data_IF_220709147829
#
_entry.id   IF_220709147829
#
_cell.length_a   1.000
_cell.length_b   1.000
_cell.length_c   1.000
_cell.angle_alpha   90.00
_cell.angle_beta   90.00
_cell.angle_gamma   90.00
#
_symmetry.space_group_name_H-M   'P 1'
#
loop_
_entity.id
_entity.type
_entity.pdbx_description
1 polymer ?
#
# COMPACT_ATOMS: atom_id res chain seq x y z
N UNK A 1 6.76 -12.82 -4.64
CA UNK A 1 7.67 -13.44 -3.25
C UNK A 1 7.06 -14.99 -3.19
N UNK A 2 8.05 -16.43 -3.51
CA UNK A 2 7.82 -17.19 -3.63
C UNK A 2 7.81 -17.88 -1.90
N UNK A 3 7.75 -18.55 -1.35
CA UNK A 3 7.95 -19.40 0.17
C UNK A 3 9.19 -19.23 0.70
N UNK A 4 10.29 -19.22 -0.32
CA UNK A 4 11.58 -19.41 -0.16
C UNK A 4 12.28 -18.32 0.10
N UNK A 5 11.61 -17.16 -0.50
CA UNK A 5 12.68 -15.62 -0.18
C UNK A 5 11.65 -15.28 1.34
N UNK A 6 10.53 -15.82 1.92
CA UNK A 6 10.85 -15.30 3.47
C UNK A 6 11.73 -16.48 4.59
N UNK A 7 11.75 -17.54 4.20
CA UNK A 7 12.97 -17.90 5.08
C UNK A 7 14.17 -17.58 5.05
N UNK A 8 14.58 -17.35 3.72
CA UNK A 8 15.81 -16.42 3.96
C UNK A 8 15.39 -14.81 4.62
N UNK A 9 15.13 -14.09 4.46
CA UNK A 9 14.58 -12.80 5.63
C UNK A 9 15.00 -13.43 6.99
N UNK A 10 14.49 -14.40 7.02
CA UNK A 10 14.01 -14.90 8.51
C UNK A 10 15.58 -15.18 8.75
N UNK A 11 16.48 -16.31 8.04
CA UNK A 11 17.58 -16.41 8.14
C UNK A 11 18.45 -15.11 8.60
N UNK A 12 18.36 -14.28 7.96
CA UNK A 12 19.28 -13.23 8.00
C UNK A 12 18.92 -12.55 9.31
N UNK A 13 17.98 -12.59 9.69
CA UNK A 13 18.39 -11.84 11.19
C UNK A 13 19.46 -12.35 12.18
N UNK A 14 19.59 -13.72 11.88
CA UNK A 14 20.73 -14.35 12.87
C UNK A 14 22.43 -14.42 12.16
N UNK A 15 22.15 -14.06 10.91
CA UNK A 15 23.61 -14.26 10.46
C UNK A 15 24.13 -12.69 9.38
N UNK A 16 23.12 -12.05 9.21
CA UNK A 16 23.31 -10.86 8.78
C UNK A 16 22.30 -9.49 9.01
N UNK A 17 22.03 -9.23 10.36
CA UNK A 17 20.83 -8.57 10.20
C UNK A 17 20.70 -7.15 9.93
N UNK A 18 21.92 -6.28 9.64
CA UNK A 18 22.30 -5.17 8.80
C UNK A 18 21.65 -5.66 7.45
N UNK A 19 22.73 -6.39 6.67
CA UNK A 19 21.74 -7.07 5.23
C UNK A 19 20.25 -6.97 5.15
N UNK A 20 20.00 -7.47 6.06
CA UNK A 20 18.24 -7.73 6.39
C UNK A 20 17.33 -6.66 6.06
N UNK A 21 17.85 -5.59 6.97
CA UNK A 21 17.04 -4.37 6.92
C UNK A 21 17.23 -3.55 5.61
N UNK A 22 18.10 -3.60 4.84
CA UNK A 22 18.07 -3.64 3.09
C UNK A 22 17.12 -4.10 2.29
N UNK A 23 17.64 -5.42 2.47
CA UNK A 23 16.60 -6.48 1.78
C UNK A 23 15.51 -6.39 2.29
N UNK A 24 14.47 -6.03 3.05
CA UNK A 24 13.72 -5.46 3.77
C UNK A 24 12.87 -4.38 3.29
N UNK A 25 13.81 -3.39 3.32
CA UNK A 25 13.10 -1.99 3.10
C UNK A 25 12.95 -1.89 1.21
N UNK A 26 14.10 -2.35 0.02
CA UNK A 26 13.91 -2.87 -1.26
C UNK A 26 12.59 -4.16 -1.72
N UNK A 27 12.17 -4.87 -1.21
CA UNK A 27 11.98 -6.17 -1.84
C UNK A 27 10.81 -6.77 -0.86
N UNK A 28 10.80 -6.70 0.21
CA UNK A 28 10.27 -7.17 1.29
C UNK A 28 8.18 -6.56 0.95
N UNK A 29 7.27 -7.47 0.81
CA UNK A 29 6.06 -6.81 0.90
C UNK A 29 5.34 -7.07 2.76
N UNK A 30 4.74 -5.47 2.65
CA UNK A 30 4.01 -5.16 4.28
C UNK A 30 3.86 -6.44 4.75
N UNK A 31 2.61 -6.81 3.84
CA UNK A 31 1.54 -7.70 4.71
C UNK A 31 2.16 -8.61 5.12
N UNK A 32 3.17 -9.50 4.24
CA UNK A 32 3.74 -10.86 5.41
C UNK A 32 5.07 -10.82 5.95
N UNK A 33 5.66 -9.10 6.40
CA UNK A 33 6.66 -8.67 7.16
C UNK A 33 5.25 -8.74 8.17
N UNK A 34 4.20 -8.29 8.36
CA UNK A 34 3.09 -8.12 9.21
C UNK A 34 2.74 -9.13 10.19
N UNK A 35 2.87 -10.29 9.30
CA UNK A 35 2.68 -11.70 9.28
C UNK A 35 3.28 -12.06 10.56
N UNK A 36 4.87 -12.08 9.71
CA UNK A 36 6.02 -12.39 11.01
C UNK A 36 6.19 -11.69 11.89
N UNK A 37 6.03 -10.78 11.65
CA UNK A 37 5.94 -10.02 13.20
C UNK A 37 4.72 -10.65 14.38
N UNK A 38 3.62 -10.41 13.80
CA UNK A 38 2.37 -11.19 14.46
C UNK A 38 2.73 -12.96 15.06
N UNK A 39 3.48 -13.56 14.50
CA UNK A 39 4.08 -14.68 14.68
C UNK A 39 4.54 -14.21 16.01
N UNK A 40 5.81 -13.97 15.25
CA UNK A 40 6.76 -13.89 16.85
C UNK A 40 6.43 -12.72 17.75
N UNK A 41 5.57 -11.78 17.66
CA UNK A 41 5.11 -11.45 18.61
C UNK A 41 4.10 -12.21 19.56
N UNK A 42 3.46 -13.45 18.93
CA UNK A 42 2.45 -14.31 19.65
C UNK A 42 3.57 -15.05 20.64
N UNK A 43 4.31 -15.67 19.55
CA UNK A 43 5.35 -16.33 20.32
C UNK A 43 6.31 -15.87 21.66
N UNK A 44 6.29 -14.69 21.45
CA UNK A 44 7.50 -13.70 22.49
C UNK A 44 6.16 -13.69 23.74
N UNK A 45 4.96 -13.24 23.19
CA UNK A 45 4.11 -13.74 24.45
C UNK A 45 3.91 -14.59 25.52
N UNK A 46 3.13 -15.61 24.27
CA UNK A 46 3.11 -17.17 25.32
C UNK A 46 4.57 -17.70 25.98
N UNK A 47 5.57 -17.40 25.56
CA UNK A 47 7.17 -17.95 26.02
C UNK A 47 6.99 -17.00 27.58
N UNK A 48 7.39 -15.13 27.06
CA UNK A 48 7.52 -14.94 28.27
C UNK A 48 6.48 -15.37 29.39
N UNK A 49 4.98 -15.22 29.12
CA UNK A 49 4.18 -15.47 30.27
C UNK A 49 4.13 -16.91 30.86
N UNK A 50 4.65 -18.00 29.86
CA UNK A 50 5.28 -18.87 30.58
C UNK A 50 6.58 -18.97 31.86
N UNK A 51 7.35 -18.08 31.28
CA UNK A 51 8.73 -17.98 31.73
C UNK A 51 8.09 -17.10 33.64
N UNK A 52 7.30 -16.35 33.20
CA UNK A 52 6.86 -15.49 34.65
C UNK A 52 5.81 -16.13 35.25
N UNK A 53 5.20 -17.53 34.96
CA UNK A 53 4.37 -18.53 35.67
C UNK A 53 3.07 -18.25 35.68
N UNK A 54 2.58 -17.71 34.75
CA UNK A 54 1.54 -18.03 34.44
C UNK A 54 1.38 -19.20 33.05
N UNK A 55 0.95 -20.41 33.97
CA UNK A 55 0.81 -21.55 33.44
C UNK A 55 -0.06 -21.81 32.78
N UNK A 56 -1.51 -20.89 32.97
CA UNK A 56 -2.82 -21.02 32.41
C UNK A 56 -3.08 -21.15 31.47
N UNK A 57 -1.88 -20.50 30.21
CA UNK A 57 -2.41 -20.31 28.87
C UNK A 57 -2.11 -21.86 28.36
N UNK A 58 -1.74 -22.91 28.53
CA UNK A 58 -2.13 -24.43 28.19
C UNK A 58 -3.86 -25.06 28.26
N UNK A 59 -4.44 -24.14 29.17
CA UNK A 59 -5.62 -24.62 29.43
C UNK A 59 -7.03 -23.75 29.22
N UNK A 60 -6.58 -22.36 29.23
CA UNK A 60 -7.31 -21.40 28.83
C UNK A 60 -8.00 -21.62 27.53
N UNK A 61 -9.41 -21.51 27.13
CA UNK A 61 -9.95 -22.15 26.38
C UNK A 61 -10.06 -20.69 25.21
N UNK A 62 -10.82 -20.34 24.48
CA UNK A 62 -10.44 -19.85 23.02
C UNK A 62 -10.70 -18.13 23.55
N UNK A 63 -11.09 -17.85 24.82
CA UNK A 63 -11.25 -16.83 25.02
C UNK A 63 -9.50 -16.04 25.36
N UNK A 64 -8.62 -16.69 25.50
CA UNK A 64 -7.01 -16.76 25.98
C UNK A 64 -6.54 -16.21 24.87
N UNK A 65 -6.92 -17.54 24.12
CA UNK A 65 -5.75 -17.21 22.10
C UNK A 65 -6.49 -16.08 22.08
N UNK A 66 -7.94 -15.20 21.80
CA UNK A 66 -8.38 -14.16 21.26
C UNK A 66 -7.82 -13.21 21.83
N UNK A 67 -7.33 -13.34 23.24
CA UNK A 67 -6.51 -11.89 23.77
C UNK A 67 -5.61 -11.85 23.81
N UNK A 68 -4.43 -13.05 23.34
CA UNK A 68 -3.15 -12.81 23.13
C UNK A 68 -3.12 -12.42 21.51
N UNK A 69 -3.74 -13.21 20.77
CA UNK A 69 -3.71 -12.87 19.17
C UNK A 69 -4.24 -11.33 19.55
N UNK A 70 -5.43 -10.91 19.91
CA UNK A 70 -5.38 -9.06 19.89
C UNK A 70 -4.80 -8.00 20.66
N UNK A 71 -3.52 -8.16 21.72
CA UNK A 71 -3.07 -7.86 21.86
C UNK A 71 -1.67 -7.83 21.06
N UNK A 72 -1.18 -8.64 20.88
CA UNK A 72 -0.05 -9.23 19.77
C UNK A 72 -0.51 -7.94 18.68
N UNK A 73 -1.73 -8.07 17.84
CA UNK A 73 -1.97 -6.94 16.44
C UNK A 73 -2.44 -5.76 17.12
N UNK A 74 -2.48 -5.44 18.29
CA UNK A 74 -2.63 -4.27 19.08
C UNK A 74 -1.22 -3.49 18.73
N UNK A 75 0.01 -4.30 19.51
CA UNK A 75 1.14 -3.66 19.20
C UNK A 75 1.91 -3.51 17.76
N UNK A 76 1.71 -4.39 17.08
CA UNK A 76 1.47 -3.89 15.73
C UNK A 76 1.36 -2.79 15.26
N UNK A 77 -0.10 -2.44 15.62
CA UNK A 77 -1.10 -1.54 15.06
C UNK A 77 -0.65 -0.36 15.69
N UNK A 78 -0.01 -0.20 16.33
CA UNK A 78 0.45 1.19 17.77
C UNK A 78 2.40 0.90 16.43
N UNK A 79 3.04 0.14 16.43
CA UNK A 79 4.03 0.14 15.54
C UNK A 79 3.87 1.10 13.80
N UNK A 80 2.70 0.36 13.11
CA UNK A 80 2.32 0.63 11.88
C UNK A 80 1.61 1.72 12.01
N UNK A 81 0.63 2.49 12.77
CA UNK A 81 -0.02 3.12 13.04
C UNK A 81 -0.06 4.78 13.35
N UNK A 82 0.75 4.65 14.56
CA UNK A 82 1.38 5.37 15.41
C UNK A 82 2.89 5.81 15.16
N UNK A 83 3.35 4.89 15.48
CA UNK A 83 5.42 4.77 15.48
C UNK A 83 5.81 5.69 14.19
N UNK A 84 5.19 4.49 13.12
CA UNK A 84 6.03 4.95 11.86
C UNK A 84 5.63 6.24 11.78
N UNK A 85 4.19 6.72 11.17
CA UNK A 85 4.04 7.86 10.90
C UNK A 85 4.75 9.33 12.04
N UNK A 86 4.88 8.98 13.57
CA UNK A 86 5.52 9.60 14.36
C UNK A 86 7.30 10.11 13.85
N UNK A 87 8.06 8.92 13.98
CA UNK A 87 9.44 8.67 13.23
C UNK A 87 8.96 9.70 11.95
N UNK A 88 8.43 9.27 10.91
CA UNK A 88 8.50 9.95 9.48
C UNK A 88 8.42 11.15 9.17
N UNK A 89 7.41 11.79 10.55
CA UNK A 89 7.34 13.19 10.56
C UNK A 89 8.85 13.66 11.26
N UNK A 90 9.10 12.76 12.21
CA UNK A 90 10.42 13.92 13.17
C UNK A 90 11.62 13.98 12.14
N UNK A 91 11.54 12.57 11.10
CA UNK A 91 12.42 12.49 10.13
C UNK A 91 12.44 13.59 8.94
N UNK A 92 11.36 13.90 8.75
CA UNK A 92 10.77 15.39 7.80
C UNK A 92 11.19 16.53 8.72
N UNK A 93 11.58 16.76 10.05
CA UNK A 93 12.04 18.19 10.53
C UNK A 93 13.11 18.08 10.22
N UNK A 94 13.83 17.24 10.78
CA UNK A 94 15.42 17.44 10.72
C UNK A 94 16.24 17.34 9.09
N UNK A 95 15.14 16.70 8.24
CA UNK A 95 15.31 16.34 6.65
C UNK A 95 15.28 17.30 5.70
N UNK A 96 14.13 18.12 6.09
CA UNK A 96 13.03 18.62 5.18
C UNK A 96 13.15 17.93 4.11
N UNK A 97 12.58 17.09 3.74
CA UNK A 97 12.55 16.39 2.69
C UNK A 97 11.26 17.07 1.85
N UNK A 98 10.39 18.01 2.04
CA UNK A 98 8.71 18.69 1.16
C UNK A 98 7.99 18.54 2.19
N UNK A 99 7.14 18.33 1.27
CA UNK A 99 5.81 18.04 2.01
C UNK A 99 5.58 16.89 2.73
N UNK A 100 5.28 16.74 4.12
CA UNK A 100 5.01 15.36 5.17
C UNK A 100 3.81 14.38 4.09
N UNK A 101 2.62 14.74 3.52
CA UNK A 101 1.97 13.76 2.60
C UNK A 101 2.71 12.96 1.75
N UNK A 102 3.81 13.47 1.13
CA UNK A 102 4.39 13.27 -0.57
C UNK A 102 5.68 12.12 0.48
N UNK A 103 6.12 12.71 1.48
CA UNK A 103 7.40 11.38 2.26
C UNK A 103 6.66 10.50 2.80
N UNK A 104 5.45 10.23 3.58
CA UNK A 104 4.54 9.15 4.27
C UNK A 104 4.15 8.79 2.31
N UNK A 105 4.10 8.74 1.51
CA UNK A 105 3.47 7.86 0.05
C UNK A 105 4.59 7.36 -0.29
N UNK A 106 5.72 7.89 0.08
CA UNK A 106 6.99 7.40 -1.23
C UNK A 106 7.70 6.40 -0.02
N UNK A 107 7.61 6.77 1.65
CA UNK A 107 8.74 6.08 2.46
C UNK A 107 7.62 5.15 3.40
N UNK A 108 6.72 5.69 3.50
CA UNK A 108 5.70 4.43 4.60
C UNK A 108 6.23 3.23 4.63
N UNK A 109 5.73 2.48 3.16
CA UNK A 109 6.16 0.70 2.93
C UNK A 109 7.17 0.72 3.68
N UNK A 110 8.33 1.39 3.09
CA UNK A 110 9.94 0.65 3.41
C UNK A 110 10.26 1.17 5.32
N UNK A 111 9.75 2.02 5.52
CA UNK A 111 9.79 2.55 7.12
C UNK A 111 8.62 1.40 8.17
N UNK A 112 7.53 1.02 7.58
CA UNK A 112 6.87 0.17 8.05
C UNK A 112 7.77 -1.43 8.20
N UNK A 113 8.00 -1.52 7.03
CA UNK A 113 8.17 -2.56 6.71
C UNK A 113 9.90 -2.84 7.51
N UNK A 114 10.74 -2.34 7.66
CA UNK A 114 12.04 -2.39 8.68
C UNK A 114 11.74 -1.86 10.13
N UNK A 115 10.67 -1.50 10.53
CA UNK A 115 10.35 -1.56 11.65
C UNK A 115 9.70 -2.37 12.19
N UNK A 116 8.64 -3.28 11.37
CA UNK A 116 8.03 -4.33 11.65
C UNK A 116 9.13 -5.76 11.55
N UNK A 117 10.34 -5.82 10.72
CA UNK A 117 11.46 -6.17 10.94
C UNK A 117 12.20 -6.20 12.30
N UNK A 118 12.30 -5.24 12.74
CA UNK A 118 12.94 -4.81 13.72
C UNK A 118 12.16 -5.13 15.39
N UNK A 119 11.17 -4.99 15.00
CA UNK A 119 10.38 -5.74 16.03
C UNK A 119 10.74 -7.32 16.45
N UNK A 120 10.56 -8.16 14.89
CA UNK A 120 10.67 -9.49 14.94
C UNK A 120 11.66 -10.09 15.45
N UNK A 121 13.08 -9.14 14.94
CA UNK A 121 14.51 -9.51 15.93
C UNK A 121 14.40 -9.65 16.93
N UNK A 122 13.91 -8.25 17.24
CA UNK A 122 13.52 -7.54 19.18
C UNK A 122 12.97 -9.05 19.98
N UNK A 123 12.10 -9.50 19.76
CA UNK A 123 10.78 -10.71 19.71
C UNK A 123 11.87 -11.92 19.46
N UNK A 124 12.36 -12.20 18.61
CA UNK A 124 13.20 -13.41 18.43
C UNK A 124 14.37 -13.79 19.37
N UNK A 125 15.25 -12.51 19.81
CA UNK A 125 16.62 -12.25 20.31
C UNK A 125 15.47 -12.80 22.12
N UNK A 126 14.78 -11.71 22.35
CA UNK A 126 14.80 -11.79 23.70
C UNK A 126 14.10 -12.97 24.26
N UNK A 127 13.50 -13.62 23.18
CA UNK A 127 12.83 -15.27 23.54
C UNK A 127 14.13 -16.12 24.12
N UNK A 128 15.43 -16.17 23.69
CA UNK A 128 16.14 -17.43 24.38
C UNK A 128 17.14 -16.44 25.29
N UNK A 129 17.13 -14.97 25.51
CA UNK A 129 17.62 -14.10 26.64
C UNK A 129 16.87 -14.55 27.77
N UNK A 130 15.47 -14.19 27.93
CA UNK A 130 14.36 -14.58 28.94
C UNK A 130 14.25 -15.96 29.44
N UNK A 131 14.37 -16.88 28.25
CA UNK A 131 14.82 -18.49 28.93
C UNK A 131 16.40 -18.46 29.92
N UNK A 132 17.63 -18.47 29.18
CA UNK A 132 19.03 -17.65 30.02
C UNK A 132 18.73 -17.13 31.54
N UNK A 133 18.14 -16.22 31.25
CA UNK A 133 17.65 -15.43 32.97
C UNK A 133 16.83 -15.83 33.54
N UNK A 134 16.15 -17.07 33.28
CA UNK A 134 15.11 -17.56 34.50
C UNK A 134 16.12 -18.69 34.60
N UNK A 135 16.60 -19.39 33.64
CA UNK A 135 17.79 -20.90 34.03
C UNK A 135 18.36 -20.06 34.90
N UNK A 136 19.09 -19.32 34.82
CA UNK A 136 20.82 -18.64 35.32
C UNK A 136 19.63 -18.50 36.91
N UNK A 137 18.83 -18.18 37.13
CA UNK A 137 18.23 -17.54 38.51
C UNK A 137 18.45 -16.23 38.50
N UNK A 138 19.03 -14.96 37.87
CA UNK A 138 19.18 -13.63 37.78
C UNK A 138 17.52 -13.03 37.98
N UNK A 139 16.60 -13.72 36.75
CA UNK A 139 14.95 -13.11 37.36
C UNK A 139 14.29 -13.43 38.55
N UNK A 140 14.68 -14.51 39.81
CA UNK A 140 14.67 -14.74 40.50
C UNK A 140 15.18 -14.02 41.60
N UNK A 141 16.14 -13.47 41.41
CA UNK A 141 16.86 -12.65 42.21
C UNK A 141 16.73 -10.86 41.28
N UNK A 142 16.13 -10.47 40.47
CA UNK A 142 16.14 -9.00 40.51
C UNK A 142 14.33 -9.25 40.29
N UNK A 143 14.02 -10.39 40.45
CA UNK A 143 12.66 -10.39 41.41
C UNK A 143 12.16 -9.56 42.82
N UNK A 144 13.21 -10.57 43.58
CA UNK A 144 13.34 -10.31 45.02
C UNK A 144 14.11 -9.17 45.26
N UNK A 145 15.19 -8.44 44.12
CA UNK A 145 15.22 -7.25 44.68
C UNK A 145 14.43 -6.46 44.45
N UNK A 146 13.41 -6.42 43.46
CA UNK A 146 12.52 -5.45 42.97
C UNK A 146 11.37 -5.17 43.84
N UNK A 147 10.74 -6.42 44.51
CA UNK A 147 9.72 -6.41 45.78
C UNK A 147 10.20 -5.49 46.70
N UNK A 148 11.85 -5.71 46.71
CA UNK A 148 12.37 -5.18 48.22
C UNK A 148 12.61 -3.48 48.35
N UNK A 149 12.85 -3.09 47.02
CA UNK A 149 13.18 -1.97 46.53
C UNK A 149 11.32 -1.11 46.48
N UNK A 150 10.49 -1.89 45.53
CA UNK A 150 9.11 -1.22 45.67
C UNK A 150 8.58 -1.08 47.10
N UNK A 151 8.67 -1.61 48.40
CA UNK A 151 8.53 -0.75 49.77
C UNK A 151 8.82 0.39 49.87
N UNK A 152 10.34 0.58 49.40
CA UNK A 152 10.90 1.83 49.67
C UNK A 152 10.57 2.87 48.50
N UNK A 153 10.45 2.54 47.42
CA UNK A 153 9.93 3.67 46.73
C UNK A 153 8.64 4.42 47.10
N UNK A 154 7.68 3.33 47.98
CA UNK A 154 6.21 4.03 48.33
C UNK A 154 7.07 5.36 48.96
N UNK A 155 7.75 4.68 49.55
CA UNK A 155 8.34 6.58 50.71
C UNK A 155 8.77 7.71 49.73
N UNK A 156 9.20 7.29 49.08
CA UNK A 156 9.93 8.87 47.76
C UNK A 156 9.07 9.24 47.08
N UNK A 157 7.76 8.72 46.51
CA UNK A 157 7.40 9.40 45.76
C UNK A 157 5.90 9.57 46.20
N UNK A 158 5.32 11.24 46.56
CA UNK A 158 4.71 11.61 47.33
C UNK A 158 2.95 11.64 46.07
N UNK A 159 2.71 10.30 45.53
CA UNK A 159 1.54 10.01 45.07
C UNK A 159 0.23 10.03 45.81
N UNK A 160 -0.92 10.37 45.03
CA UNK A 160 -2.43 10.03 45.79
C UNK A 160 -2.29 8.56 46.18
N UNK A 161 -3.32 8.70 47.45
CA UNK A 161 -3.54 7.25 48.12
C UNK A 161 -3.85 6.20 47.40
N UNK A 162 -4.93 6.75 46.62
CA UNK A 162 -5.47 5.67 45.63
C UNK A 162 -4.41 4.93 44.29
N UNK A 163 -3.70 5.85 44.34
CA UNK A 163 -2.73 5.38 43.15
C UNK A 163 -1.56 4.47 43.98
N UNK A 164 -1.15 4.89 44.76
CA UNK A 164 -0.64 4.17 45.76
C UNK A 164 -0.41 3.14 46.17
N UNK A 165 -2.41 2.94 46.49
CA UNK A 165 -2.39 1.28 46.42
C UNK A 165 -2.06 0.58 45.42
N UNK A 166 -2.95 0.91 44.20
CA UNK A 166 -2.80 0.23 42.86
C UNK A 166 -1.17 0.10 42.38
N UNK A 167 -0.14 0.92 42.62
CA UNK A 167 1.28 0.95 41.82
C UNK A 167 1.80 -0.40 43.18
N UNK A 168 1.24 -0.51 44.61
CA UNK A 168 1.94 -1.50 45.23
C UNK A 168 1.27 -2.78 45.31
N UNK A 169 0.02 -3.18 44.93
CA UNK A 169 -0.61 -4.51 44.18
C UNK A 169 0.52 -5.07 43.08
N UNK A 170 0.57 -3.98 41.58
CA UNK A 170 0.85 -3.59 40.89
C UNK A 170 2.50 -4.37 40.73
N UNK A 171 3.48 -3.77 41.60
CA UNK A 171 5.22 -3.92 41.59
C UNK A 171 4.90 -5.07 42.93
N UNK A 172 4.34 -5.84 43.72
CA UNK A 172 4.24 -6.81 44.96
C UNK A 172 3.64 -7.77 43.69
N UNK A 173 3.23 -8.28 42.33
CA UNK A 173 3.32 -9.26 41.86
C UNK A 173 4.56 -9.83 41.01
N UNK A 174 5.03 -10.47 41.04
CA UNK A 174 5.99 -11.47 40.62
C UNK A 174 6.42 -11.18 39.32
N UNK A 175 5.03 -11.38 39.16
CA UNK A 175 4.80 -11.89 37.43
C UNK A 175 4.88 -10.47 36.57
N UNK A 176 4.36 -9.43 36.81
CA UNK A 176 4.68 -8.65 36.42
C UNK A 176 5.82 -7.49 36.43
N UNK A 177 6.38 -8.07 37.21
CA UNK A 177 8.00 -7.68 37.50
C UNK A 177 8.95 -8.83 36.54
N UNK A 178 8.45 -9.49 36.64
CA UNK A 178 9.34 -10.78 35.38
C UNK A 178 8.78 -10.30 34.32
N UNK A 179 7.80 -10.10 33.22
CA UNK A 179 7.36 -9.50 32.67
C UNK A 179 8.09 -8.12 31.75
N UNK A 180 8.41 -7.32 33.18
CA UNK A 180 8.64 -6.36 32.88
C UNK A 180 10.36 -6.27 32.35
N UNK A 181 11.29 -7.19 33.18
CA UNK A 181 12.18 -7.12 33.09
C UNK A 181 12.51 -7.54 31.20
N UNK A 182 11.70 -8.96 30.73
CA UNK A 182 11.64 -9.29 29.34
C UNK A 182 11.42 -8.33 28.50
N UNK A 183 10.35 -7.25 28.79
CA UNK A 183 9.74 -6.08 28.09
C UNK A 183 10.77 -4.85 27.71
N UNK A 184 11.58 -4.98 28.72
CA UNK A 184 12.91 -4.15 28.90
C UNK A 184 13.74 -4.51 27.92
N UNK A 185 14.72 -5.73 28.27
CA UNK A 185 15.01 -5.91 27.01
C UNK A 185 14.99 -6.15 25.63
N UNK A 186 13.45 -6.72 25.28
CA UNK A 186 12.81 -5.95 24.10
C UNK A 186 13.13 -5.42 23.60
N UNK A 187 12.50 -3.71 24.22
CA UNK A 187 12.94 -2.63 24.21
C UNK A 187 14.23 -1.91 23.60
N UNK A 188 14.79 -2.46 24.36
CA UNK A 188 16.32 -1.87 23.88
C UNK A 188 16.74 -2.63 22.38
N UNK A 189 16.23 -4.30 22.32
CA UNK A 189 16.44 -4.80 21.23
C UNK A 189 15.58 -4.02 20.27
N UNK A 190 14.43 -3.63 20.11
CA UNK A 190 13.53 -2.40 19.46
C UNK A 190 14.13 -1.13 18.57
N UNK A 191 14.90 -0.32 20.00
CA UNK A 191 14.82 0.69 19.75
C UNK A 191 16.57 0.88 18.73
N UNK A 192 17.58 -0.41 19.32
CA UNK A 192 18.28 -0.47 18.35
C UNK A 192 18.35 -0.57 16.93
N UNK A 193 16.77 -1.71 16.31
CA UNK A 193 16.56 -1.85 15.61
C UNK A 193 15.67 -1.02 14.66
N UNK A 194 15.23 0.17 15.28
CA UNK A 194 14.30 1.21 14.99
C UNK A 194 15.60 2.53 14.32
N UNK A 195 16.65 2.35 14.85
CA UNK A 195 18.13 3.14 14.61
C UNK A 195 18.48 2.88 12.86
N UNK A 196 18.30 1.77 12.73
CA UNK A 196 19.00 0.50 12.12
C UNK A 196 18.19 1.16 10.57
N UNK A 197 16.58 0.44 11.19
CA UNK A 197 15.51 1.06 10.28
C UNK A 197 15.32 2.49 9.96
N UNK A 198 15.74 3.15 10.42
CA UNK A 198 15.50 5.23 10.22
C UNK A 198 17.07 5.34 9.21
N UNK A 199 17.93 4.54 9.84
CA UNK A 199 19.46 4.75 9.11
C UNK A 199 19.43 4.29 7.62
N UNK A 200 18.62 2.89 7.39
CA UNK A 200 18.80 2.22 6.09
C UNK A 200 17.73 2.99 5.26
N UNK A 201 16.32 3.47 5.53
CA UNK A 201 15.36 3.81 4.89
C UNK A 201 15.97 5.18 4.41
N UNK A 202 16.33 6.11 5.31
CA UNK A 202 16.80 7.56 4.86
C UNK A 202 18.02 7.61 4.47
N UNK A 203 19.11 6.83 4.41
CA UNK A 203 20.19 6.87 4.20
C UNK A 203 21.22 7.62 4.64
N UNK A 204 21.02 8.25 6.00
CA UNK A 204 21.73 9.15 6.94
C UNK A 204 22.95 8.62 7.89
N UNK A 205 23.34 9.04 8.04
CA UNK A 205 24.42 9.00 9.35
C UNK A 205 23.42 8.04 10.44
N UNK A 206 24.61 7.47 11.22
CA UNK A 206 23.65 6.34 12.54
C UNK A 206 23.91 7.95 13.75
N UNK A 207 24.46 8.67 13.98
CA UNK A 207 24.45 9.51 14.77
C UNK A 207 22.90 10.12 14.16
N UNK A 208 23.08 10.98 13.31
CA UNK A 208 21.30 11.53 12.68
C UNK A 208 20.04 10.46 12.76
N UNK A 209 20.31 9.21 12.40
CA UNK A 209 19.14 7.98 12.56
C UNK A 209 18.97 8.10 14.13
N UNK A 210 20.20 7.72 14.71
CA UNK A 210 19.55 7.94 16.59
C UNK A 210 19.13 9.03 17.13
N UNK A 211 19.26 10.58 16.56
CA UNK A 211 18.50 11.36 16.94
C UNK A 211 17.13 11.59 16.80
N UNK A 212 16.75 11.12 15.07
CA UNK A 212 15.34 10.86 14.93
C UNK A 212 15.07 9.78 15.80
N UNK A 213 15.71 8.49 16.05
CA UNK A 213 14.81 7.17 16.65
C UNK A 213 14.54 8.15 18.32
N UNK A 214 15.46 8.34 18.69
CA UNK A 214 15.21 8.95 19.86
C UNK A 214 14.08 9.62 20.09
N UNK A 215 14.13 10.79 19.32
CA UNK A 215 13.57 11.77 19.66
C UNK A 215 11.48 11.39 18.91
N UNK A 216 12.07 10.64 18.47
CA UNK A 216 10.44 9.95 17.87
C UNK A 216 10.02 8.74 19.02
N UNK A 217 10.86 8.07 19.33
CA UNK A 217 10.49 7.11 20.17
C UNK A 217 9.91 8.03 21.59
N UNK A 218 10.30 8.99 22.19
CA UNK A 218 10.43 9.78 23.19
C UNK A 218 8.78 10.73 22.44
N UNK A 219 8.68 11.02 21.35
CA UNK A 219 7.13 11.68 21.26
C UNK A 219 6.31 10.36 21.21
N UNK A 220 6.36 9.42 20.90
CA UNK A 220 5.28 8.30 20.77
C UNK A 220 5.17 7.76 22.15
N UNK A 221 6.08 7.66 23.16
CA UNK A 221 5.79 7.40 24.76
C UNK A 221 5.30 8.65 25.01
N UNK A 222 5.01 10.20 24.79
CA UNK A 222 4.46 10.91 25.62
C UNK A 222 3.00 11.19 24.79
N UNK A 223 3.30 10.57 23.58
CA UNK A 223 1.71 10.68 23.07
C UNK A 223 0.91 9.03 23.55
N UNK A 224 1.38 8.22 24.02
CA UNK A 224 1.04 7.06 24.38
C UNK A 224 -0.16 7.07 24.42
N UNK A 225 -0.73 8.03 25.73
CA UNK A 225 -1.76 7.89 26.21
C UNK A 225 -3.03 8.72 25.50
N UNK A 226 -2.78 9.36 24.44
CA UNK A 226 -3.34 9.74 23.38
C UNK A 226 -3.82 8.63 22.57
N UNK A 227 -2.77 7.64 22.03
CA UNK A 227 -3.51 6.89 21.34
C UNK A 227 -3.90 5.76 21.84
N UNK A 228 -4.07 5.33 23.29
CA UNK A 228 -4.84 4.21 24.01
C UNK A 228 -6.15 4.96 24.31
N UNK A 229 -6.58 6.23 23.50
CA UNK A 229 -7.61 6.87 24.22
C UNK A 229 -8.67 6.85 23.09
N UNK A 230 -7.50 6.65 21.89
CA UNK A 230 -7.86 6.93 20.50
C UNK A 230 -8.38 5.55 19.81
N UNK A 231 -8.02 4.22 20.49
CA UNK A 231 -7.81 2.80 19.63
C UNK A 231 -8.19 2.06 20.46
N UNK A 232 -8.59 2.10 21.75
CA UNK A 232 -9.63 1.32 22.99
C UNK A 232 -10.30 0.89 22.75
N UNK A 233 -11.57 2.32 21.96
CA UNK A 233 -12.81 1.96 21.78
C UNK A 233 -12.87 1.75 20.58
N UNK A 234 -12.30 1.91 19.67
CA UNK A 234 -11.93 1.32 18.03
C UNK A 234 -12.16 -0.24 17.93
N UNK A 235 -11.56 -0.59 18.99
CA UNK A 235 -10.92 -2.15 19.15
C UNK A 235 -11.66 -2.93 19.74
N UNK A 236 -12.18 -2.03 20.50
CA UNK A 236 -13.49 -2.77 21.53
C UNK A 236 -14.83 -2.96 20.65
N UNK A 237 -14.79 -2.11 19.89
CA UNK A 237 -15.98 -2.50 19.00
C UNK A 237 -15.77 -3.20 17.67
N UNK A 238 -16.36 -4.17 17.77
CA UNK A 238 -16.82 -4.57 15.82
C UNK A 238 -16.85 -4.07 14.77
N UNK A 239 -18.02 -3.44 15.36
CA UNK A 239 -18.30 -2.18 14.73
C UNK A 239 -17.59 -1.05 14.59
N UNK A 240 -16.86 -0.71 14.64
CA UNK A 240 -16.16 0.41 15.04
C UNK A 240 -14.49 -0.07 14.31
N UNK A 241 -14.24 -1.69 14.27
CA UNK A 241 -13.53 -1.80 13.72
C UNK A 241 -13.55 -2.09 12.11
N UNK A 242 -14.97 -2.15 11.81
CA UNK A 242 -15.46 -2.49 10.19
C UNK A 242 -15.14 -1.26 9.92
N UNK A 243 -15.60 -0.11 10.73
CA UNK A 243 -15.71 1.28 9.77
C UNK A 243 -14.62 1.57 9.49
N UNK A 244 -13.46 1.27 10.71
CA UNK A 244 -12.20 1.60 10.44
C UNK A 244 -11.11 0.51 9.32
N UNK A 245 -11.76 -0.53 8.93
CA UNK A 245 -11.18 -1.13 8.12
C UNK A 245 -11.71 -0.23 6.68
N UNK A 246 -12.50 -0.16 6.56
CA UNK A 246 -13.89 0.17 5.13
C UNK A 246 -12.88 1.16 4.85
N UNK A 247 -12.60 2.47 6.24
CA UNK A 247 -11.93 3.76 5.43
C UNK A 247 -10.43 3.45 5.20
N UNK A 248 -9.51 2.47 6.26
CA UNK A 248 -8.74 2.50 5.78
C UNK A 248 -8.12 1.28 4.47
N UNK A 249 -9.00 0.81 4.38
CA UNK A 249 -8.83 -0.28 2.98
C UNK A 249 -8.62 0.44 1.51
N UNK A 250 -9.46 1.75 1.25
CA UNK A 250 -9.13 2.18 0.26
C UNK A 250 -7.60 2.73 0.34
N UNK A 251 -7.02 3.41 1.68
CA UNK A 251 -5.53 3.73 1.92
C UNK A 251 -4.64 2.66 1.51
N UNK A 252 -4.63 1.47 2.34
CA UNK A 252 -3.92 -0.15 1.90
C UNK A 252 -4.18 0.03 0.70
N UNK A 253 -5.10 -0.29 -0.09
CA UNK A 253 -5.19 -0.34 -1.15
C UNK A 253 -4.69 0.35 -2.52
N UNK A 254 -3.95 1.43 -2.05
CA UNK A 254 -2.89 2.57 -3.05
C UNK A 254 -1.16 2.26 -2.43
N UNK A 255 -1.25 2.07 -1.24
CA UNK A 255 -0.47 1.54 -0.78
C UNK A 255 0.23 0.28 -0.89
N UNK A 256 -0.98 -0.54 -1.17
CA UNK A 256 -0.15 -2.14 -1.62
C UNK A 256 -0.32 -1.95 -3.42
N UNK A 257 -0.94 -1.04 -4.26
CA UNK A 257 -0.98 -0.50 -5.16
C UNK A 257 0.75 -0.04 -5.49
N UNK A 258 1.57 0.95 -4.82
CA UNK A 258 2.37 1.76 -5.51
C UNK A 258 3.66 0.29 -5.16
N UNK A 259 3.32 -0.31 -3.78
CA UNK A 259 4.37 -1.10 -3.76
C UNK A 259 4.49 -2.42 -5.14
N UNK A 260 3.59 -2.67 -5.25
CA UNK A 260 3.28 -3.58 -6.28
C UNK A 260 4.15 -2.86 -7.53
N UNK A 261 3.49 -1.83 -8.07
CA UNK A 261 4.14 -1.08 -8.90
C UNK A 261 5.72 -1.05 -8.77
N UNK A 262 6.16 -0.65 -7.74
CA UNK A 262 7.55 -0.38 -7.51
C UNK A 262 8.33 -2.24 -7.83
N UNK A 263 7.56 -3.19 -7.12
CA UNK A 263 8.29 -4.42 -7.44
C UNK A 263 8.18 -5.00 -9.00
N UNK A 264 7.11 -4.73 -9.64
CA UNK A 264 6.52 -5.27 -11.11
C UNK A 264 7.85 -4.31 -11.57
N UNK A 265 8.34 -3.08 -11.50
CA UNK A 265 8.87 -2.39 -12.41
C UNK A 265 10.61 -2.80 -12.12
N UNK A 266 10.49 -3.23 -10.91
CA UNK A 266 12.56 -3.53 -10.88
C UNK A 266 12.34 -4.67 -11.46
N UNK A 267 11.32 -5.61 -11.57
CA UNK A 267 11.15 -6.92 -12.28
C UNK A 267 11.36 -7.23 -13.84
N UNK A 268 10.90 -5.85 -14.25
CA UNK A 268 10.84 -5.72 -15.53
C UNK A 268 12.15 -4.93 -16.12
N UNK A 269 12.58 -4.44 -15.42
CA UNK A 269 13.65 -3.59 -15.44
C UNK A 269 14.63 -4.62 -15.66
N UNK A 270 14.98 -5.55 -14.57
CA UNK A 270 15.94 -6.83 -14.59
C UNK A 270 15.58 -7.78 -15.49
N UNK A 271 14.08 -7.88 -15.85
CA UNK A 271 14.19 -8.54 -17.47
C UNK A 271 14.68 -8.16 -19.06
N UNK A 272 14.69 -6.92 -18.98
CA UNK A 272 14.88 -5.75 -20.35
C UNK A 272 16.82 -5.38 -19.71
N UNK A 273 17.06 -5.76 -18.87
CA UNK A 273 18.54 -5.64 -18.66
C UNK A 273 19.21 -7.10 -19.04
N UNK A 274 18.61 -7.86 -18.24
CA UNK A 274 19.18 -9.60 -18.74
C UNK A 274 18.87 -9.98 -20.31
N UNK A 275 18.04 -9.38 -20.90
CA UNK A 275 17.14 -9.57 -21.97
C UNK A 275 16.69 -8.67 -22.65
N UNK A 276 17.82 -7.72 -23.16
CA UNK A 276 17.24 -6.54 -24.06
C UNK A 276 16.67 -6.85 -25.13
N UNK A 277 16.00 -7.87 -25.33
CA UNK A 277 15.53 -8.05 -26.64
C UNK A 277 14.02 -9.13 -26.28
N UNK A 278 13.63 -8.53 -25.04
CA UNK A 278 12.38 -9.05 -24.35
C UNK A 278 11.10 -7.72 -25.01
N UNK A 279 10.25 -8.00 -25.73
CA UNK A 279 9.70 -7.04 -26.53
C UNK A 279 8.30 -6.66 -25.01
N UNK A 280 7.87 -7.95 -24.29
CA UNK A 280 6.75 -8.10 -23.09
C UNK A 280 7.71 -7.35 -21.96
N UNK A 281 8.76 -7.55 -21.38
CA UNK A 281 9.25 -6.41 -20.60
C UNK A 281 9.31 -4.78 -20.85
N UNK A 282 9.22 -4.35 -22.20
CA UNK A 282 9.48 -3.29 -22.62
C UNK A 282 7.99 -2.83 -22.21
N UNK A 283 7.31 -3.65 -22.75
CA UNK A 283 5.63 -3.70 -23.49
C UNK A 283 5.12 -2.76 -21.66
N UNK A 284 5.52 -4.19 -21.01
CA UNK A 284 5.12 -4.00 -19.47
C UNK A 284 5.99 -2.14 -18.65
N UNK A 285 6.95 -2.31 -18.68
CA UNK A 285 8.05 -0.74 -18.33
C UNK A 285 7.25 0.18 -19.13
N UNK A 286 6.54 0.48 -20.15
CA UNK A 286 6.39 1.28 -21.07
C UNK A 286 4.55 1.45 -20.15
N UNK A 287 3.22 0.36 -19.93
CA UNK A 287 2.50 0.37 -18.68
C UNK A 287 2.70 0.86 -17.33
N UNK A 288 4.04 0.45 -17.12
CA UNK A 288 4.29 1.43 -15.66
C UNK A 288 4.35 2.71 -15.55
N UNK A 289 5.15 3.94 -16.68
CA UNK A 289 5.39 4.65 -16.70
C UNK A 289 4.24 5.42 -17.60
N UNK A 290 3.31 4.87 -18.18
CA UNK A 290 1.75 5.75 -18.10
C UNK A 290 1.19 5.82 -16.87
N UNK A 291 1.21 4.58 -16.21
CA UNK A 291 0.76 4.95 -14.97
C UNK A 291 1.07 5.58 -14.12
N UNK A 292 2.33 6.06 -14.05
CA UNK A 292 3.24 7.40 -13.15
C UNK A 292 2.89 8.75 -14.28
N UNK A 293 2.25 8.82 -15.44
CA UNK A 293 2.16 10.04 -15.77
C UNK A 293 3.49 10.31 -16.77
N UNK A 294 4.22 9.70 -16.75
CA UNK A 294 5.39 9.61 -17.51
C UNK A 294 5.84 9.58 -18.95
N UNK A 295 4.17 10.36 -19.73
CA UNK A 295 4.22 9.72 -21.11
C UNK A 295 5.27 9.63 -22.19
N UNK A 296 6.20 10.23 -22.12
CA UNK A 296 7.40 10.41 -23.19
C UNK A 296 8.17 8.96 -22.97
N UNK A 297 8.42 8.60 -21.52
CA UNK A 297 9.25 7.67 -21.26
C UNK A 297 8.44 6.66 -21.57
N UNK A 298 6.92 6.24 -21.49
CA UNK A 298 6.04 5.36 -21.75
C UNK A 298 6.53 4.88 -23.36
N UNK A 299 6.34 6.03 -24.10
CA UNK A 299 6.35 6.31 -25.25
C UNK A 299 7.57 5.42 -26.17
N UNK A 300 9.09 6.09 -25.34
CA UNK A 300 10.39 5.00 -25.62
C UNK A 300 10.15 3.91 -25.78
N UNK A 301 9.61 3.43 -24.28
CA UNK A 301 9.37 1.92 -23.89
C UNK A 301 8.45 0.97 -24.95
N UNK A 302 7.39 0.94 -25.30
CA UNK A 302 6.38 1.19 -26.08
C UNK A 302 6.72 0.57 -27.61
N UNK A 303 7.69 2.05 -28.06
CA UNK A 303 8.29 2.03 -29.73
C UNK A 303 9.44 0.91 -29.25
N UNK A 304 10.18 0.56 -28.01
CA UNK A 304 11.15 -0.10 -28.20
C UNK A 304 10.76 -1.66 -27.88
N UNK A 305 9.30 -1.92 -27.25
CA UNK A 305 8.81 -3.28 -27.62
C UNK A 305 8.09 -3.41 -29.31
N UNK A 306 7.84 -2.41 -30.10
CA UNK A 306 7.39 -2.70 -31.27
C UNK A 306 8.88 -3.28 -32.30
N UNK A 307 9.80 -2.66 -32.07
CA UNK A 307 11.21 -2.72 -32.40
C UNK A 307 11.69 -4.13 -32.33
N UNK A 308 11.31 -4.77 -31.38
CA UNK A 308 12.00 -6.41 -30.82
C UNK A 308 10.75 -7.11 -31.35
N UNK A 309 9.86 -6.79 -31.38
CA UNK A 309 8.75 -7.93 -31.73
C UNK A 309 7.59 -7.00 -32.53
N UNK A 310 7.72 -6.85 -33.72
CA UNK A 310 6.19 -5.49 -34.76
C UNK A 310 5.06 -6.27 -34.04
N UNK A 311 4.56 -8.08 -33.83
CA UNK A 311 3.25 -8.45 -33.55
C UNK A 311 2.70 -8.34 -31.90
N UNK A 312 3.66 -7.43 -31.19
CA UNK A 312 3.31 -6.56 -30.40
C UNK A 312 2.32 -5.71 -29.94
N UNK A 313 1.07 -6.01 -30.93
CA UNK A 313 -0.28 -5.10 -31.28
C UNK A 313 -0.85 -4.25 -30.46
N UNK A 314 -0.52 -4.57 -28.94
CA UNK A 314 -1.38 -4.11 -27.30
C UNK A 314 -0.01 -3.25 -27.22
N UNK A 315 1.47 -3.01 -27.87
CA UNK A 315 2.04 -1.80 -27.69
C UNK A 315 1.86 -0.42 -28.57
N UNK A 316 1.28 -1.10 -30.08
CA UNK A 316 0.25 0.22 -30.87
C UNK A 316 -0.59 0.94 -30.06
N UNK A 317 -1.96 0.23 -29.45
CA UNK A 317 -2.84 0.23 -28.89
C UNK A 317 -2.71 1.72 -28.36
N UNK A 318 -1.46 1.45 -27.35
CA UNK A 318 -1.01 1.97 -26.21
C UNK A 318 -0.25 3.37 -26.77
N UNK A 319 0.63 3.01 -27.94
CA UNK A 319 0.91 4.34 -28.33
C UNK A 319 0.41 5.36 -28.83
N UNK A 320 -0.61 4.95 -29.97
CA UNK A 320 -2.37 5.51 -30.13
C UNK A 320 -2.93 6.06 -29.25
N UNK A 321 -3.18 5.64 -28.17
CA UNK A 321 -3.73 6.37 -26.73
C UNK A 321 -2.49 7.73 -26.61
N UNK A 322 -1.54 7.50 -26.17
CA UNK A 322 -0.59 8.03 -25.88
C UNK A 322 -0.27 9.70 -26.36
N UNK A 323 -0.45 9.44 -28.02
CA UNK A 323 0.13 9.81 -29.60
C UNK A 323 -1.86 10.99 -29.21
N UNK A 324 -3.08 10.17 -28.95
CA UNK A 324 -3.95 11.32 -28.82
C UNK A 324 -4.45 12.20 -27.68
N UNK A 325 -3.29 11.81 -26.56
CA UNK A 325 -3.74 12.75 -25.59
C UNK A 325 -2.81 13.81 -25.56
N UNK A 326 -1.61 13.81 -26.48
CA UNK A 326 -0.71 14.13 -26.86
C UNK A 326 -0.98 15.72 -27.84
N UNK A 327 -2.05 15.51 -28.44
CA UNK A 327 -3.10 15.67 -30.05
C UNK A 327 -2.03 15.35 -31.20
N UNK A 328 -1.65 14.71 -31.14
CA UNK A 328 -0.70 14.19 -31.85
C UNK A 328 -1.58 12.86 -32.81
N UNK A 329 -2.72 14.04 -33.41
CA UNK A 329 -4.17 12.58 -34.34
C UNK A 329 -3.58 12.20 -35.19
N UNK A 330 -2.52 12.34 -36.06
CA UNK A 330 -1.92 11.36 -37.64
C UNK A 330 -1.53 10.50 -37.06
N UNK A 331 -0.41 10.18 -35.97
CA UNK A 331 -0.02 9.65 -34.87
C UNK A 331 -0.77 8.21 -34.10
N UNK A 332 -1.44 9.13 -33.81
CA UNK A 332 -2.54 8.44 -32.96
C UNK A 332 -3.66 7.33 -34.56
N UNK A 333 -3.97 7.79 -35.19
CA UNK A 333 -4.30 7.06 -36.47
C UNK A 333 -3.83 6.28 -36.46
N UNK A 334 -2.74 6.14 -37.17
CA UNK A 334 -1.66 5.42 -37.96
C UNK A 334 -1.53 4.27 -36.88
N UNK A 335 -0.87 4.50 -35.62
CA UNK A 335 -0.92 2.90 -34.46
C UNK A 335 -2.82 2.76 -34.46
N UNK A 336 -3.72 3.09 -34.41
CA UNK A 336 -4.72 2.44 -34.48
C UNK A 336 -5.17 1.09 -35.18
N UNK A 337 -4.54 2.14 -36.79
CA UNK A 337 -4.20 1.30 -37.68
C UNK A 337 -3.90 0.07 -38.03
N UNK A 338 -2.50 0.34 -37.27
CA UNK A 338 -1.57 -1.12 -37.33
C UNK A 338 -2.34 -1.99 -36.58
N UNK A 339 -2.95 -1.95 -35.54
CA UNK A 339 -4.11 -2.34 -34.21
C UNK A 339 -5.20 -3.41 -35.38
N UNK A 340 -6.03 -2.68 -35.68
CA UNK A 340 -6.69 -3.12 -36.55
C UNK A 340 -6.85 -4.38 -38.06
N UNK A 341 -5.21 -3.61 -38.62
CA UNK A 341 -4.45 -4.07 -39.42
C UNK A 341 -4.30 -6.27 -39.06
N UNK A 342 -3.81 -6.34 -38.05
CA UNK A 342 -2.86 -7.25 -38.07
C UNK A 342 -4.00 -8.70 -36.91
N UNK A 343 -4.74 -7.62 -35.90
CA UNK A 343 -5.66 -8.33 -35.27
C UNK A 343 -7.01 -8.32 -35.78
N UNK A 344 -7.48 -9.86 -36.09
CA UNK A 344 -8.83 -9.53 -36.89
C UNK A 344 -10.45 -10.37 -35.31
N UNK A 345 -9.91 -10.32 -34.66
CA UNK A 345 -10.70 -11.02 -33.23
C UNK A 345 -11.76 -9.87 -32.98
N UNK A 346 -12.75 -10.41 -32.06
CA UNK A 346 -13.50 -9.45 -31.11
C UNK A 346 -13.58 -7.89 -30.60
N UNK A 347 -12.06 -8.34 -30.30
CA UNK A 347 -11.37 -7.13 -29.79
C UNK A 347 -11.03 -5.73 -30.54
N UNK A 348 -11.00 -5.44 -31.73
CA UNK A 348 -10.91 -4.65 -32.80
C UNK A 348 -12.09 -4.04 -33.14
N UNK A 349 -13.72 -4.05 -32.66
CA UNK A 349 -14.53 -3.37 -32.77
C UNK A 349 -14.18 -2.09 -31.93
N UNK A 350 -13.86 -2.24 -30.98
CA UNK A 350 -13.55 -1.12 -29.51
C UNK A 350 -12.66 0.11 -30.05
N UNK A 351 -11.67 -0.73 -31.09
CA UNK A 351 -10.71 0.34 -31.69
C UNK A 351 -11.49 1.41 -32.38
N UNK A 352 -12.39 0.84 -33.18
CA UNK A 352 -13.11 1.50 -34.21
C UNK A 352 -13.98 2.97 -33.82
N UNK A 353 -14.04 2.45 -32.37
CA UNK A 353 -14.46 3.68 -31.30
C UNK A 353 -13.28 5.19 -31.39
N UNK A 354 -12.46 4.39 -31.07
CA UNK A 354 -10.88 4.98 -30.28
C UNK A 354 -10.62 6.37 -31.75
N UNK A 355 -10.61 5.12 -33.34
CA UNK A 355 -10.23 5.97 -34.11
C UNK A 355 -11.29 7.17 -34.28
N UNK A 356 -12.27 6.47 -34.50
CA UNK A 356 -13.62 7.58 -34.30
C UNK A 356 -13.60 9.08 -33.49
N UNK A 357 -12.96 8.73 -32.01
CA UNK A 357 -13.27 9.49 -31.28
C UNK A 357 -11.66 10.53 -31.53
N UNK A 358 -10.77 10.03 -31.86
CA UNK A 358 -9.52 10.61 -32.23
C UNK A 358 -9.76 11.56 -33.41
N UNK A 359 -10.72 11.35 -34.41
CA UNK A 359 -10.98 11.94 -35.81
C UNK A 359 -11.71 13.37 -34.99
N UNK A 360 -12.52 13.19 -34.43
CA UNK A 360 -13.55 14.08 -34.07
C UNK A 360 -12.82 15.25 -33.01
N UNK A 361 -11.52 14.65 -32.50
CA UNK A 361 -10.94 15.54 -31.42
C UNK A 361 -9.92 16.39 -32.54
N UNK A 362 -9.57 15.69 -33.84
CA UNK A 362 -9.08 16.15 -34.84
C UNK A 362 -9.71 17.48 -35.97
N UNK A 363 -10.96 17.11 -35.75
CA UNK A 363 -12.19 17.93 -36.67
C UNK A 363 -12.60 17.44 -37.79
N UNK A 364 -11.55 15.85 -37.98
CA UNK A 364 -11.92 15.04 -39.22
C UNK A 364 -13.32 14.45 -38.92
N UNK A 365 -14.62 15.24 -39.21
CA UNK A 365 -15.92 14.50 -38.84
C UNK A 365 -16.10 13.74 -39.82
N UNK A 366 -15.61 13.52 -41.53
CA UNK A 366 -16.25 12.97 -41.88
C UNK A 366 -15.31 11.57 -41.91
N UNK A 367 -14.26 10.85 -41.30
CA UNK A 367 -13.53 10.27 -41.39
C UNK A 367 -14.08 9.66 -40.04
N UNK A 368 -14.27 10.38 -38.92
CA UNK A 368 -14.85 10.23 -37.87
C UNK A 368 -15.82 9.24 -37.92
N UNK A 369 -17.17 10.06 -38.73
CA UNK A 369 -18.47 9.47 -38.95
C UNK A 369 -18.42 7.76 -39.26
N UNK A 370 -17.34 7.55 -40.50
CA UNK A 370 -17.07 6.71 -41.07
C UNK A 370 -16.49 5.31 -40.43
N UNK A 371 -15.61 5.49 -39.22
CA UNK A 371 -14.87 4.98 -38.31
C UNK A 371 -16.20 4.68 -37.29
N UNK A 372 -17.17 5.23 -36.58
CA UNK A 372 -18.08 5.24 -36.13
C UNK A 372 -19.27 4.21 -36.52
N UNK A 373 -19.34 4.37 -37.89
CA UNK A 373 -20.27 3.52 -38.20
C UNK A 373 -19.81 2.06 -38.44
N UNK A 374 -18.71 1.63 -38.88
CA UNK A 374 -17.96 0.65 -38.89
C UNK A 374 -18.00 -0.20 -37.34
N UNK A 375 -18.42 0.76 -36.12
CA UNK A 375 -18.23 -0.09 -35.05
C UNK A 375 -19.73 -0.05 -34.62
N UNK A 376 -20.65 0.68 -35.05
CA UNK A 376 -22.04 0.37 -34.70
C UNK A 376 -22.52 -0.23 -35.34
N UNK A 377 -22.26 -0.72 -36.42
CA UNK A 377 -22.70 -2.13 -37.31
C UNK A 377 -22.86 -3.43 -36.53
N UNK A 378 -21.26 -3.33 -35.01
CA UNK A 378 -21.12 -4.38 -34.39
C UNK A 378 -22.01 -4.28 -32.96
N UNK A 379 -21.98 -3.08 -32.98
CA UNK A 379 -22.48 -2.39 -31.52
C UNK A 379 -23.64 -1.30 -31.68
N UNK A 380 -24.74 -1.66 -32.04
CA UNK A 380 -25.70 -0.46 -32.53
C UNK A 380 -26.20 0.62 -31.00
N UNK A 381 -26.36 -0.27 -29.82
CA UNK A 381 -26.76 0.17 -28.95
C UNK A 381 -25.76 0.96 -27.97
N UNK A 382 -24.23 1.33 -28.52
CA UNK A 382 -23.08 1.93 -27.19
C UNK A 382 -23.34 2.92 -27.42
N UNK A 383 -23.11 3.40 -26.09
CA UNK A 383 -23.65 5.25 -25.65
C UNK A 383 -22.67 6.20 -26.16
N UNK A 384 -21.44 5.70 -26.06
CA UNK A 384 -20.22 6.64 -26.05
C UNK A 384 -20.16 7.01 -27.90
N UNK A 385 -20.57 5.80 -28.82
CA UNK A 385 -19.93 5.59 -29.83
C UNK A 385 -21.46 6.39 -30.25
N UNK A 386 -22.70 5.99 -29.90
CA UNK A 386 -23.58 6.85 -30.75
C UNK A 386 -23.42 8.36 -29.87
N UNK A 387 -23.00 9.45 -28.94
CA UNK A 387 -22.84 10.49 -28.34
C UNK A 387 -21.83 10.65 -29.70
N UNK A 388 -20.77 10.44 -29.85
CA UNK A 388 -19.48 10.66 -31.09
C UNK A 388 -19.97 10.43 -32.04
N UNK A 389 -20.87 9.73 -32.62
CA UNK A 389 -21.68 9.54 -34.32
C UNK A 389 -22.29 11.31 -34.37
N UNK A 390 -23.36 11.09 -32.67
CA UNK A 390 -23.72 12.95 -32.73
C UNK A 390 -23.29 14.17 -33.03
N UNK A 391 -21.86 13.98 -32.24
CA UNK A 391 -20.63 15.04 -32.79
C UNK A 391 -20.45 15.17 -34.06
N UNK A 392 -19.86 13.94 -34.99
CA UNK A 392 -19.58 13.75 -36.11
C UNK A 392 -20.65 14.84 -36.79
N UNK A 393 -21.43 14.14 -36.94
CA UNK A 393 -22.86 14.99 -37.68
C UNK A 393 -23.17 16.63 -37.61
N UNK A 394 -22.77 16.74 -35.91
CA UNK A 394 -22.99 18.06 -35.58
C UNK A 394 -21.84 18.96 -36.46
N UNK A 395 -20.25 18.39 -36.31
CA UNK A 395 -19.40 19.32 -37.04
C UNK A 395 -19.15 19.07 -38.38
N UNK A 396 -20.46 17.87 -39.14
CA UNK A 396 -20.57 18.40 -40.45
C UNK A 396 -21.69 19.11 -40.77
N UNK A 397 -22.39 19.64 -39.85
CA UNK A 397 -23.67 20.70 -40.01
C UNK A 397 -25.05 19.92 -40.29
N UNK A 398 -25.10 18.27 -40.26
CA UNK A 398 -26.46 17.18 -40.50
C UNK A 398 -27.02 17.20 -39.38
N UNK A 399 -27.59 18.36 -38.59
CA UNK A 399 -28.12 18.77 -37.61
C UNK A 399 -29.54 17.89 -37.27
N UNK A 400 -29.92 17.40 -38.28
CA UNK A 400 -31.04 16.22 -37.81
C UNK A 400 -30.86 15.09 -37.52
N UNK A 401 -29.35 14.60 -38.32
CA UNK A 401 -28.78 13.38 -38.14
C UNK A 401 -28.35 13.43 -37.06
N UNK A 402 -27.68 14.63 -35.97
CA UNK A 402 -27.04 14.83 -34.71
C UNK A 402 -27.58 14.81 -33.95
N UNK A 403 -29.32 15.48 -34.01
CA UNK A 403 -30.03 15.19 -32.45
C UNK A 403 -30.66 13.46 -32.95
N UNK A 404 -30.73 13.34 -34.02
CA UNK A 404 -31.59 11.54 -34.03
C UNK A 404 -29.89 10.48 -33.77
N UNK A 405 -28.84 10.51 -33.44
CA UNK A 405 -28.07 9.94 -33.14
C UNK A 405 -27.65 10.15 -31.15
N UNK A 406 -28.20 11.68 -30.97
CA UNK A 406 -28.36 12.06 -29.94
C UNK A 406 -29.19 11.64 -29.00
N UNK A 407 -30.31 11.52 -29.58
CA UNK A 407 -31.81 10.72 -28.66
C UNK A 407 -31.38 9.46 -28.97
N UNK A 408 -30.76 8.67 -30.05
CA UNK A 408 -30.20 6.55 -30.11
C UNK A 408 -29.33 7.01 -28.89
N UNK A 409 -28.66 7.76 -28.32
CA UNK A 409 -27.65 7.88 -27.21
C UNK A 409 -28.11 7.52 -25.59
N UNK A 410 -29.14 8.41 -25.87
CA UNK A 410 -30.05 8.59 -24.30
C UNK A 410 -31.01 7.20 -24.41
N UNK A 411 -31.89 6.63 -25.23
CA UNK A 411 -32.38 5.63 -25.24
C UNK A 411 -31.71 4.20 -25.33
N UNK A 412 -30.17 4.32 -25.48
CA UNK A 412 -29.39 2.87 -25.60
C UNK A 412 -28.97 2.97 -23.56
N UNK A 413 -28.82 4.42 -23.23
CA UNK A 413 -28.73 4.28 -21.63
C UNK A 413 -29.61 4.14 -20.79
N UNK A 414 -30.85 4.73 -20.94
CA UNK A 414 -32.17 4.50 -20.69
C UNK A 414 -32.43 2.22 -20.36
N UNK A 415 -31.94 2.13 -21.89
CA UNK A 415 -32.10 0.42 -21.94
C UNK A 415 -31.26 -0.58 -21.44
N UNK A 416 -30.25 0.14 -21.71
CA UNK A 416 -29.20 -0.91 -20.69
C UNK A 416 -29.28 -1.34 -19.18
N UNK A 417 -28.63 -2.49 -19.22
CA UNK A 417 -28.99 -2.99 -17.49
C UNK A 417 -28.34 -2.06 -16.05
N UNK A 418 -28.60 -2.21 -15.25
CA UNK A 418 -28.96 -1.08 -14.38
C UNK A 418 -27.32 -0.79 -13.87
N UNK A 419 -26.18 -2.24 -13.94
CA UNK A 419 -24.83 -1.84 -13.85
C UNK A 419 -24.21 -1.41 -14.70
N UNK A 420 -24.61 -0.88 -15.62
CA UNK A 420 -24.10 0.11 -17.10
C UNK A 420 -24.32 1.29 -16.97
N UNK A 421 -25.50 1.72 -15.97
CA UNK A 421 -25.86 3.32 -16.00
C UNK A 421 -24.94 4.23 -15.79
N UNK A 422 -24.06 3.62 -14.90
CA UNK A 422 -23.34 4.67 -13.79
C UNK A 422 -22.14 4.96 -15.02
N UNK A 423 -21.22 4.14 -15.33
CA UNK A 423 -20.38 4.21 -16.54
C UNK A 423 -21.30 5.00 -17.64
N UNK A 424 -22.38 5.01 -17.75
CA UNK A 424 -22.85 5.82 -19.28
C UNK A 424 -23.46 6.61 -18.53
N UNK A 425 -23.95 7.39 -17.59
CA UNK A 425 -24.34 8.19 -17.36
C UNK A 425 -23.69 9.57 -17.69
N UNK A 426 -22.31 9.96 -17.69
CA UNK A 426 -22.10 10.74 -18.47
C UNK A 426 -22.35 10.79 -19.84
N UNK A 427 -22.76 9.83 -20.95
CA UNK A 427 -23.02 10.67 -22.35
C UNK A 427 -24.63 10.78 -22.07
N UNK A 428 -25.67 10.21 -21.11
CA UNK A 428 -26.19 10.80 -21.22
C UNK A 428 -26.80 12.05 -21.01
N UNK A 429 -25.87 12.54 -19.73
CA UNK A 429 -26.56 14.17 -19.49
C UNK A 429 -25.71 15.03 -20.69
N UNK A 430 -24.60 14.37 -21.87
CA UNK A 430 -24.16 14.95 -22.57
C UNK A 430 -24.70 15.54 -23.45
N UNK A 431 -25.43 13.79 -24.17
CA UNK A 431 -26.96 14.04 -24.76
C UNK A 431 -27.91 14.72 -24.88
N UNK A 432 -28.13 14.85 -23.83
CA UNK A 432 -29.40 15.36 -23.61
C UNK A 432 -29.24 17.34 -23.19
N UNK A 433 -28.04 17.49 -22.70
CA UNK A 433 -27.53 18.81 -23.18
C UNK A 433 -27.53 19.67 -24.33
N UNK A 434 -26.91 18.98 -25.76
CA UNK A 434 -26.52 19.15 -26.64
C UNK A 434 -27.91 19.10 -27.18
N UNK A 435 -28.95 18.45 -26.92
CA UNK A 435 -30.44 18.19 -27.58
C UNK A 435 -30.81 19.80 -27.09
N UNK A 436 -30.95 19.88 -26.13
CA UNK A 436 -31.94 21.42 -25.59
C UNK A 436 -30.83 22.80 -25.40
N UNK A 437 -29.52 22.57 -26.52
CA UNK A 437 -29.00 23.39 -26.88
C UNK A 437 -28.85 23.99 -28.42
N UNK A 438 -29.61 23.09 -28.94
CA UNK A 438 -29.59 22.70 -30.65
C UNK A 438 -31.45 23.18 -30.74
N UNK A 439 -32.26 23.38 -29.72
CA UNK A 439 -33.44 24.12 -29.68
C UNK A 439 -32.97 25.03 -29.75
#
# INVERSE_FOLDING_TARGET
MNAIDWLRILGMIFYAPARGFREVRDRAPLAALGLMALISQVLYFLVTQWLAGNRSLGIAGPTAVMRVLFQSALSLLLVCGALVPIIAFVANIFERRGRFGLLLQQEYASLASTFLYALTIANLVTIPVAIFLNLSGIQAAYIAQNLQSAAQLESWLQLPPEFRAQLRILLSDPRFVAEGLFRTVKLFGFAVGAVMAVREVFRISTLRATAISVSGLSLALVLSPVWGLLLSPILASPLLLLILFLLVRGYISGVLRSQRARESFKQNLEAATLNPADASAHYNLGLIHQQRNELEAARERFERAIQIDEDEIDAHYQLGRIARQQKRFADAVKNFEQVVSRDQTHGQHEIWREVGATYIEAGQFEDARDALERFLEHRPSDPEALYLMGRAHAGLGHRREAASSMQACIEAVKTAPAYKYRADKRWLNEAQQFIKSSQ
#
